data_IF_490222867380
#
_entry.id   IF_490222867380
#
_cell.length_a   1.000
_cell.length_b   1.000
_cell.length_c   1.000
_cell.angle_alpha   90.00
_cell.angle_beta   90.00
_cell.angle_gamma   90.00
#
_symmetry.space_group_name_H-M   'P 1'
#
loop_
_entity.id
_entity.type
_entity.pdbx_description
1 polymer ?
#
# COMPACT_ATOMS: atom_id res chain seq x y z
N UNK A 1 -17.46 7.94 -8.75
CA UNK A 1 -16.41 8.22 -9.85
C UNK A 1 -14.88 8.67 -9.14
N UNK A 2 -14.36 7.84 -9.57
CA UNK A 2 -12.87 8.08 -10.07
C UNK A 2 -12.57 9.22 -9.72
N UNK A 3 -11.77 9.59 -8.82
CA UNK A 3 -10.94 10.98 -8.99
C UNK A 3 -9.77 10.86 -9.95
N UNK A 4 -9.05 12.10 -10.51
CA UNK A 4 -7.78 11.74 -11.40
C UNK A 4 -6.97 12.11 -10.63
N UNK A 5 -6.87 12.15 -8.94
CA UNK A 5 -5.52 11.61 -8.35
C UNK A 5 -5.30 10.20 -8.07
N UNK A 6 -6.72 9.29 -7.81
CA UNK A 6 -7.23 7.78 -8.32
C UNK A 6 -6.14 7.66 -9.42
N UNK A 7 -6.35 7.78 -10.22
CA UNK A 7 -6.44 7.13 -11.59
C UNK A 7 -4.42 7.93 -11.92
N UNK A 8 -4.03 8.11 -11.16
CA UNK A 8 -2.80 8.75 -11.09
C UNK A 8 -1.71 8.15 -10.19
N UNK A 9 -2.37 7.65 -9.19
CA UNK A 9 -1.58 6.82 -8.29
C UNK A 9 -0.26 6.04 -8.49
N UNK A 10 0.16 5.26 -9.72
CA UNK A 10 0.85 3.96 -10.08
C UNK A 10 1.65 5.03 -10.92
N UNK A 11 1.04 6.28 -11.49
CA UNK A 11 2.09 6.89 -12.58
C UNK A 11 3.56 7.01 -12.44
N UNK A 12 3.73 7.32 -11.55
CA UNK A 12 5.79 7.15 -11.39
C UNK A 12 6.32 5.52 -11.59
N UNK A 13 5.37 4.30 -11.96
CA UNK A 13 5.67 3.40 -12.22
C UNK A 13 6.56 3.67 -13.91
N UNK A 14 5.96 4.03 -14.48
CA UNK A 14 5.97 4.81 -15.94
C UNK A 14 7.54 4.97 -16.41
N UNK A 15 7.99 6.23 -15.08
CA UNK A 15 9.17 6.81 -15.06
C UNK A 15 10.56 6.02 -14.32
N UNK A 16 10.15 5.01 -13.90
CA UNK A 16 10.78 3.96 -12.86
C UNK A 16 11.40 3.23 -14.25
N UNK A 17 10.00 2.29 -14.80
CA UNK A 17 10.51 1.33 -16.19
C UNK A 17 11.05 2.30 -17.39
N UNK A 18 10.88 3.73 -17.17
CA UNK A 18 11.82 4.52 -18.41
C UNK A 18 13.26 4.59 -18.09
N UNK A 19 13.82 4.54 -17.19
CA UNK A 19 14.67 4.52 -16.29
C UNK A 19 15.72 3.23 -16.80
N UNK A 20 14.92 1.98 -16.94
CA UNK A 20 15.69 0.95 -16.81
C UNK A 20 15.21 0.56 -18.84
N UNK A 21 14.96 0.83 -19.03
CA UNK A 21 14.55 0.93 -20.66
C UNK A 21 13.50 -0.66 -20.65
N UNK A 22 12.83 -0.43 -20.02
CA UNK A 22 11.48 -1.56 -19.47
C UNK A 22 10.08 -1.27 -20.46
N UNK A 23 9.54 -1.56 -20.77
CA UNK A 23 8.14 -1.74 -21.22
C UNK A 23 7.27 -2.49 -20.04
N UNK A 24 6.09 -1.96 -20.00
CA UNK A 24 5.13 -2.71 -19.51
C UNK A 24 5.04 -4.03 -19.89
N UNK A 25 4.87 -4.18 -20.68
CA UNK A 25 4.58 -5.92 -20.92
C UNK A 25 5.67 -6.52 -20.90
N UNK A 26 6.84 -6.01 -20.87
CA UNK A 26 8.31 -6.66 -20.55
C UNK A 26 8.25 -7.22 -19.12
N UNK A 27 7.80 -5.92 -17.89
CA UNK A 27 7.46 -5.92 -16.89
C UNK A 27 6.58 -6.95 -16.29
N UNK A 28 5.50 -7.41 -17.16
CA UNK A 28 4.17 -8.22 -16.73
C UNK A 28 5.18 -9.22 -17.05
N UNK A 29 5.97 -9.91 -17.86
CA UNK A 29 6.49 -11.11 -17.87
C UNK A 29 7.51 -11.25 -17.29
N UNK A 30 8.20 -10.10 -16.50
CA UNK A 30 9.21 -10.72 -15.41
C UNK A 30 8.73 -10.74 -14.19
N UNK A 31 7.63 -10.32 -13.83
CA UNK A 31 7.10 -10.55 -12.43
C UNK A 31 6.61 -12.48 -12.03
N UNK A 32 6.97 -12.23 -11.33
CA UNK A 32 7.18 -13.78 -10.52
C UNK A 32 5.91 -14.09 -9.82
N UNK A 33 5.28 -13.72 -9.90
CA UNK A 33 3.89 -14.49 -9.77
C UNK A 33 3.00 -13.85 -11.27
N UNK A 34 1.96 -14.28 -11.85
CA UNK A 34 1.55 -14.26 -13.04
C UNK A 34 0.78 -13.33 -12.68
N UNK A 35 0.54 -12.22 -13.12
CA UNK A 35 -0.40 -10.98 -12.87
C UNK A 35 -1.55 -11.33 -13.35
N UNK A 36 -2.60 -11.31 -12.75
CA UNK A 36 -3.84 -11.82 -13.28
C UNK A 36 -4.16 -10.99 -14.92
N UNK A 37 -4.84 -11.92 -15.43
CA UNK A 37 -5.18 -11.15 -17.14
C UNK A 37 -5.18 -9.79 -17.42
N UNK A 38 -4.86 -9.13 -16.60
CA UNK A 38 -4.25 -7.56 -16.61
C UNK A 38 -3.49 -7.56 -16.25
N UNK A 39 -2.21 -7.56 -17.07
CA UNK A 39 -1.00 -7.03 -17.14
C UNK A 39 -0.68 -5.55 -16.24
N UNK A 40 0.64 -5.23 -15.92
CA UNK A 40 0.98 -3.43 -15.56
C UNK A 40 0.05 -2.34 -16.01
N UNK A 41 0.30 -2.19 -17.35
CA UNK A 41 -0.61 -1.23 -18.37
C UNK A 41 -2.06 -1.33 -17.66
N UNK A 42 -2.72 -2.00 -17.13
CA UNK A 42 -4.17 -2.26 -16.24
C UNK A 42 -3.91 -1.56 -14.98
N UNK A 43 -3.21 -1.95 -14.07
CA UNK A 43 -3.22 -1.80 -13.22
C UNK A 43 -2.57 0.22 -13.29
N UNK A 44 -1.69 0.21 -13.70
CA UNK A 44 -1.41 2.01 -14.19
C UNK A 44 -2.55 2.77 -14.43
N UNK A 45 -3.11 2.17 -15.20
CA UNK A 45 -4.07 3.21 -16.11
C UNK A 45 -5.11 3.06 -14.64
N UNK A 46 -5.81 1.80 -14.21
CA UNK A 46 -6.75 2.27 -13.15
C UNK A 46 -6.39 2.93 -11.92
N UNK A 47 -4.63 2.45 -11.69
CA UNK A 47 -4.14 3.46 -10.78
C UNK A 47 -4.43 2.59 -9.00
N UNK A 48 -4.37 1.49 -9.29
CA UNK A 48 -4.34 0.39 -7.78
C UNK A 48 -4.09 -0.94 -8.05
N UNK A 49 -3.48 -1.48 -7.32
CA UNK A 49 -3.33 -2.76 -7.23
C UNK A 49 -2.96 -3.38 -5.78
N UNK A 50 -2.93 -4.57 -5.69
CA UNK A 50 -2.50 -5.46 -4.57
C UNK A 50 -0.93 -4.82 -4.01
N UNK A 51 -0.87 -4.70 -2.85
CA UNK A 51 0.57 -3.98 -2.45
C UNK A 51 1.39 -5.33 -2.29
N UNK A 52 1.33 -6.41 -2.55
CA UNK A 52 1.95 -7.70 -2.95
C UNK A 52 2.54 -7.14 -4.21
N UNK A 53 1.41 -7.07 -5.43
CA UNK A 53 1.83 -6.63 -6.79
C UNK A 53 2.81 -5.51 -6.77
N UNK A 54 2.74 -4.44 -5.83
CA UNK A 54 3.82 -3.77 -5.94
C UNK A 54 5.06 -3.64 -5.87
N UNK A 55 5.28 -4.65 -4.70
CA UNK A 55 6.82 -5.39 -4.24
C UNK A 55 7.13 -6.27 -5.53
N UNK A 56 6.34 -7.33 -6.27
CA UNK A 56 6.75 -8.00 -7.35
C UNK A 56 7.45 -7.20 -8.59
N UNK A 57 6.57 -6.32 -8.82
CA UNK A 57 6.94 -5.30 -10.06
C UNK A 57 7.91 -4.96 -9.78
N UNK A 58 7.87 -4.24 -8.67
CA UNK A 58 9.61 -3.44 -8.04
C UNK A 58 10.87 -3.95 -7.87
N UNK A 59 10.40 -5.60 -7.43
CA UNK A 59 11.43 -6.44 -8.17
C UNK A 59 12.22 -7.02 -9.26
N UNK A 60 10.93 -7.06 -10.07
CA UNK A 60 10.95 -7.57 -11.75
C UNK A 60 11.73 -6.38 -12.17
N UNK A 61 11.44 -5.22 -11.32
CA UNK A 61 12.19 -3.61 -12.37
C UNK A 61 13.61 -3.53 -12.08
N UNK A 62 14.04 -4.34 -11.00
CA UNK A 62 15.31 -4.28 -10.35
C UNK A 62 15.47 -3.12 -9.17
N UNK A 63 14.33 -2.58 -8.34
CA UNK A 63 13.62 -1.98 -7.30
C UNK A 63 13.40 -2.47 -6.18
N UNK A 64 12.85 -2.31 -5.12
CA UNK A 64 12.13 -2.36 -3.90
C UNK A 64 10.95 -1.66 -3.55
N UNK A 65 9.99 -1.78 -3.26
CA UNK A 65 8.71 -0.90 -3.15
C UNK A 65 8.82 -0.74 -1.46
N UNK A 66 8.92 0.75 -1.22
CA UNK A 66 9.02 1.38 0.13
C UNK A 66 7.90 1.98 0.36
N UNK A 67 7.23 2.19 1.15
CA UNK A 67 6.13 3.10 1.63
C UNK A 67 6.26 3.72 2.85
N UNK A 68 5.83 4.77 3.40
CA UNK A 68 5.43 5.48 4.70
C UNK A 68 4.56 6.09 5.15
N UNK A 69 3.73 6.43 6.02
CA UNK A 69 2.67 7.28 6.28
C UNK A 69 3.48 8.78 6.88
N UNK A 70 2.70 9.54 6.14
CA UNK A 70 3.25 11.02 6.80
C UNK A 70 2.52 11.83 7.59
N UNK A 71 2.39 12.42 8.79
CA UNK A 71 1.33 13.12 9.33
C UNK A 71 1.15 14.40 8.79
N UNK A 72 -0.33 14.81 8.02
CA UNK A 72 -1.09 15.74 7.46
C UNK A 72 -2.03 16.69 8.54
N UNK A 73 -2.35 15.59 8.98
CA UNK A 73 -3.37 16.95 10.26
C UNK A 73 -3.29 16.12 11.62
N UNK A 74 -4.50 16.61 12.37
CA UNK A 74 -4.31 15.62 13.74
C UNK A 74 -6.15 15.48 13.91
N UNK A 75 -6.71 14.01 14.23
CA UNK A 75 -7.60 13.70 13.80
C UNK A 75 -8.23 13.24 15.57
N UNK A 76 -9.80 13.16 15.63
CA UNK A 76 -10.28 12.75 17.08
C UNK A 76 -9.49 11.25 17.61
N UNK A 77 -9.07 11.12 18.82
CA UNK A 77 -8.41 9.91 18.87
C UNK A 77 -9.80 8.89 19.41
N UNK A 78 -9.47 7.48 19.66
CA UNK A 78 -10.68 6.93 19.89
C UNK A 78 -11.15 6.91 21.25
N UNK A 79 -10.58 7.66 22.17
CA UNK A 79 -10.48 7.61 23.86
C UNK A 79 -10.78 6.44 24.76
N UNK A 80 -10.20 4.79 23.88
CA UNK A 80 -10.36 4.13 24.63
C UNK A 80 -9.05 3.34 24.61
N UNK A 81 -8.60 2.30 25.79
CA UNK A 81 -7.26 1.65 25.73
C UNK A 81 -7.26 0.70 24.33
N UNK A 82 -6.38 0.79 23.52
CA UNK A 82 -6.20 0.44 22.43
C UNK A 82 -5.66 -1.23 22.62
N UNK A 83 -6.21 -2.15 22.43
CA UNK A 83 -5.68 -3.83 22.02
C UNK A 83 -4.33 -3.64 21.59
N UNK A 84 -3.23 -4.57 21.25
CA UNK A 84 -2.23 -4.75 20.61
C UNK A 84 -2.90 -6.18 19.73
N UNK A 85 -2.57 -5.93 18.37
CA UNK A 85 -2.30 -6.95 17.91
C UNK A 85 -1.60 -7.78 17.87
N UNK A 86 -1.06 -9.00 18.16
CA UNK A 86 -0.17 -9.76 18.87
C UNK A 86 0.17 -10.76 17.46
N UNK A 87 -0.51 -11.52 16.80
CA UNK A 87 -0.50 -12.84 15.46
C UNK A 87 -0.59 -11.65 14.26
N UNK A 88 0.31 -12.12 13.68
CA UNK A 88 0.62 -11.75 12.26
C UNK A 88 1.30 -12.83 11.20
N UNK A 89 0.46 -13.02 10.28
CA UNK A 89 1.18 -13.88 8.51
C UNK A 89 1.81 -13.10 8.20
N UNK A 90 1.91 -11.52 8.23
CA UNK A 90 2.93 -11.08 7.43
C UNK A 90 3.06 -9.79 8.16
N UNK A 91 4.50 -9.31 8.24
CA UNK A 91 4.99 -8.32 8.72
C UNK A 91 4.26 -6.77 7.47
N UNK A 92 3.90 -6.94 6.48
CA UNK A 92 3.63 -5.84 5.92
C UNK A 92 3.30 -4.79 6.15
N UNK A 93 1.98 -4.98 6.63
CA UNK A 93 1.36 -4.08 7.30
C UNK A 93 1.43 -3.79 8.78
N UNK A 94 2.50 -4.19 9.31
CA UNK A 94 2.46 -3.94 10.71
C UNK A 94 2.85 -2.57 11.00
N UNK A 95 3.76 -1.77 10.62
CA UNK A 95 4.18 -0.41 10.54
C UNK A 95 2.53 0.62 10.99
N UNK A 96 0.95 -0.15 10.24
CA UNK A 96 0.06 0.37 10.14
C UNK A 96 -0.51 0.57 11.72
N UNK A 97 -0.01 -0.32 12.55
CA UNK A 97 0.08 -0.31 13.98
C UNK A 97 0.67 0.49 15.02
N UNK A 98 1.53 0.98 14.45
CA UNK A 98 2.47 2.29 14.99
C UNK A 98 1.64 3.56 14.55
N UNK A 99 1.64 3.78 13.58
CA UNK A 99 1.01 4.98 12.89
C UNK A 99 -0.54 5.45 14.01
N UNK A 100 -1.14 3.75 14.55
CA UNK A 100 -2.63 3.87 15.11
C UNK A 100 -2.00 4.06 15.98
N UNK A 101 -1.01 4.06 17.14
CA UNK A 101 -0.69 4.08 18.17
C UNK A 101 -0.45 5.23 18.81
N UNK A 102 0.36 5.71 17.64
CA UNK A 102 0.99 7.47 17.65
C UNK A 102 -0.43 8.35 17.43
N UNK A 103 -1.64 8.11 17.19
CA UNK A 103 -2.94 8.67 17.12
C UNK A 103 -4.10 8.55 18.17
N UNK A 104 -3.64 7.28 19.04
CA UNK A 104 -4.34 6.92 19.89
C UNK A 104 -5.71 6.24 18.83
N UNK A 105 -5.73 5.33 17.87
CA UNK A 105 -7.27 5.36 17.13
C UNK A 105 -6.89 3.73 17.38
N UNK A 106 -8.37 3.16 17.54
CA UNK A 106 -8.21 1.63 17.93
C UNK A 106 -8.62 1.02 16.63
N UNK A 107 -8.22 -0.05 16.16
CA UNK A 107 -8.49 -0.80 14.88
C UNK A 107 -9.85 -1.17 14.20
N UNK A 108 -11.00 -1.27 15.82
CA UNK A 108 -12.13 -1.43 15.24
C UNK A 108 -12.67 0.55 14.83
N UNK A 109 -11.59 0.99 15.54
CA UNK A 109 -12.91 2.71 14.62
C UNK A 109 -11.83 2.97 13.74
N UNK A 110 -10.66 2.70 13.42
CA UNK A 110 -10.07 3.07 12.17
C UNK A 110 -10.96 2.19 11.03
N UNK A 111 -11.73 0.79 11.00
CA UNK A 111 -12.75 0.23 9.83
C UNK A 111 -13.70 0.95 9.84
N UNK A 112 -14.21 1.51 11.46
CA UNK A 112 -15.63 2.30 11.19
C UNK A 112 -15.26 3.45 10.18
N UNK A 113 -14.22 4.48 10.66
CA UNK A 113 -13.69 5.43 9.73
C UNK A 113 -13.95 5.32 7.93
N UNK A 114 -13.05 4.24 7.59
CA UNK A 114 -13.15 3.96 6.11
C UNK A 114 -14.25 2.94 5.89
N UNK A 115 -15.42 2.50 6.30
CA UNK A 115 -16.52 1.82 6.25
C UNK A 115 -16.06 0.51 5.83
N UNK A 116 -15.43 -0.47 6.99
CA UNK A 116 -14.80 -1.26 6.23
C UNK A 116 -14.99 -2.20 7.36
N UNK A 117 -15.56 -3.69 7.49
CA UNK A 117 -15.86 -4.31 8.62
C UNK A 117 -14.36 -3.91 9.74
N UNK A 118 -14.42 -5.13 10.57
CA UNK A 118 -13.82 -5.24 11.74
C UNK A 118 -13.11 -6.53 11.53
N UNK A 119 -14.11 -7.64 10.99
CA UNK A 119 -13.04 -8.37 10.49
C UNK A 119 -12.01 -8.28 9.48
N UNK A 120 -12.67 -7.51 8.37
CA UNK A 120 -12.16 -7.22 7.17
C UNK A 120 -10.88 -6.44 7.51
N UNK A 121 -11.05 -5.14 8.38
CA UNK A 121 -9.76 -4.89 8.57
C UNK A 121 -8.37 -5.82 9.38
N UNK A 122 -9.00 -6.32 10.30
CA UNK A 122 -8.22 -7.45 11.25
C UNK A 122 -7.20 -8.32 10.36
N UNK A 123 -8.43 -8.82 9.18
CA UNK A 123 -7.75 -9.70 8.12
C UNK A 123 -7.22 -8.77 7.26
N UNK A 124 -6.59 -8.17 6.80
CA UNK A 124 -5.79 -7.03 5.97
C UNK A 124 -4.53 -6.54 6.63
N UNK A 125 -4.75 -6.54 7.54
CA UNK A 125 -4.03 -6.05 8.74
C UNK A 125 -2.76 -7.76 8.78
N UNK A 126 -3.43 -8.47 9.34
CA UNK A 126 -2.88 -9.45 9.83
C UNK A 126 -2.33 -10.32 8.46
N UNK A 127 -2.96 -10.68 7.42
CA UNK A 127 -2.36 -11.63 6.40
C UNK A 127 -1.34 -10.29 5.31
N UNK A 128 -1.54 -8.75 5.89
CA UNK A 128 -0.27 -7.82 4.81
C UNK A 128 -1.38 -7.90 3.68
N UNK A 129 -2.16 -8.01 3.25
CA UNK A 129 -3.13 -7.83 2.14
C UNK A 129 -3.99 -6.88 2.24
N UNK A 130 -3.79 -6.08 0.95
CA UNK A 130 -4.81 -4.68 0.86
C UNK A 130 -4.44 -4.28 -0.49
N UNK A 131 -5.68 -3.42 -1.13
CA UNK A 131 -5.10 -2.56 -2.11
C UNK A 131 -4.55 -1.24 -2.00
N UNK A 132 -3.97 -1.04 -2.50
CA UNK A 132 -3.14 0.36 -2.41
C UNK A 132 -4.08 1.36 -2.32
N UNK A 133 -5.00 1.45 -3.00
CA UNK A 133 -6.09 2.55 -2.37
C UNK A 133 -6.77 2.45 -1.35
N UNK A 134 -6.97 1.38 -0.90
CA UNK A 134 -6.98 0.70 0.68
C UNK A 134 -5.95 1.07 1.65
N UNK A 135 -5.41 1.06 1.24
CA UNK A 135 -4.02 2.04 2.29
C UNK A 135 -4.08 3.17 2.28
N UNK A 136 -4.45 3.73 1.72
CA UNK A 136 -4.22 5.25 1.05
C UNK A 136 -6.00 5.51 2.25
N UNK A 137 -6.59 5.02 2.37
CA UNK A 137 -7.99 5.76 2.52
C UNK A 137 -7.45 5.14 4.11
N UNK A 138 -7.14 4.33 4.29
CA UNK A 138 -6.46 4.34 5.87
C UNK A 138 -5.44 5.41 6.41
N UNK A 139 -4.67 5.37 5.73
CA UNK A 139 -3.82 6.52 5.81
C UNK A 139 -4.50 8.02 6.35
N UNK A 140 -5.40 8.47 5.04
CA UNK A 140 -6.20 9.68 5.28
C UNK A 140 -7.52 9.38 6.75
N UNK A 141 -7.87 8.44 6.72
CA UNK A 141 -8.68 8.19 8.24
C UNK A 141 -8.13 8.17 9.32
N UNK A 142 -6.97 8.16 9.40
CA UNK A 142 -6.10 8.11 10.24
C UNK A 142 -5.00 9.59 10.47
N UNK A 143 -5.68 11.03 10.00
CA UNK A 143 -4.45 12.12 9.88
C UNK A 143 -3.15 12.25 8.98
N UNK A 144 -3.16 11.16 7.99
CA UNK A 144 -1.75 10.90 7.54
C UNK A 144 -1.64 10.56 6.10
N UNK A 145 -1.00 10.69 5.45
CA UNK A 145 -0.70 10.50 3.99
C UNK A 145 -0.16 9.41 3.39
N UNK A 146 -0.69 8.38 2.40
CA UNK A 146 0.54 7.49 2.14
C UNK A 146 1.22 8.19 1.20
N UNK A 147 3.08 7.67 1.16
CA UNK A 147 4.08 8.23 0.38
C UNK A 147 4.92 6.68 0.00
N UNK A 148 4.78 6.84 -1.56
CA UNK A 148 5.60 5.32 -1.60
C UNK A 148 6.40 5.86 -2.73
N UNK A 149 7.29 5.12 -2.94
CA UNK A 149 8.42 5.12 -4.16
C UNK A 149 8.89 3.78 -4.40
N UNK A 150 9.71 3.03 -5.45
CA UNK A 150 10.60 2.46 -5.70
C UNK A 150 11.93 2.41 -5.44
N UNK A 151 12.55 1.96 -4.43
CA UNK A 151 14.39 2.32 -4.09
C UNK A 151 15.04 1.31 -5.08
N UNK A 152 16.28 2.22 -5.30
CA UNK A 152 16.69 0.56 -5.91
C UNK A 152 17.59 -0.09 -4.68
N UNK A 153 17.47 -1.24 -5.94
CA UNK A 153 18.01 -2.98 -4.79
C UNK A 153 19.26 -2.37 -4.79
N UNK A 154 19.54 -2.95 -3.24
CA UNK A 154 21.64 -2.91 -2.78
C UNK A 154 22.42 -3.39 -3.70
N UNK A 155 22.92 -3.08 -4.60
CA UNK A 155 23.94 -3.44 -5.18
C UNK A 155 24.72 -4.36 -4.40
N UNK A 156 24.72 -5.92 -4.72
CA UNK A 156 25.27 -6.99 -4.28
C UNK A 156 26.88 -6.60 -4.01
N UNK A 157 27.40 -6.38 -2.95
CA UNK A 157 29.00 -6.67 -3.14
C UNK A 157 29.65 -7.39 -3.55
#
# INVERSE_FOLDING_TARGET
>A
MESKAQKGRLEPIKRYLFEKGISMAELSRRCEKKLSRHGVAYRVRVGDCLIEDMEDMAKAAGFRFVWHWENVRDVEPTGRSLRPMTAFHSDRLKPVLGYLFDKNISIPDLANRVGMSRAGMVYRLREGVCMMSDLEKMADAAGYKLVWSWAPLPEEA
#
